data_IF_884032583200
#
_entry.id   IF_884032583200
#
_cell.length_a   1.000
_cell.length_b   1.000
_cell.length_c   1.000
_cell.angle_alpha   90.00
_cell.angle_beta   90.00
_cell.angle_gamma   90.00
#
_symmetry.space_group_name_H-M   'P 1'
#
loop_
_entity.id
_entity.type
_entity.pdbx_description
1 polymer ?
#
# COMPACT_ATOMS: atom_id res chain seq x y z
N UNK A 1 14.70 -3.17 -30.53
CA UNK A 1 14.02 -3.87 -30.05
C UNK A 1 13.02 -3.81 -29.00
N UNK A 2 12.06 -4.28 -28.43
CA UNK A 2 11.04 -3.59 -27.50
C UNK A 2 11.45 -4.96 -26.38
N UNK A 3 11.65 -3.88 -25.30
CA UNK A 3 11.67 -5.07 -24.12
C UNK A 3 10.29 -5.86 -23.95
N UNK A 4 10.79 -7.50 -23.50
CA UNK A 4 9.82 -8.14 -22.76
C UNK A 4 8.87 -8.20 -21.46
N UNK A 5 7.30 -8.62 -21.72
CA UNK A 5 7.50 -7.99 -20.07
C UNK A 5 7.68 -7.98 -18.99
N UNK A 6 9.00 -9.16 -18.74
CA UNK A 6 9.71 -9.69 -17.24
C UNK A 6 10.44 -7.97 -17.27
N UNK A 7 11.49 -7.98 -18.35
CA UNK A 7 12.39 -6.66 -18.33
C UNK A 7 11.40 -5.43 -17.92
N UNK A 8 10.48 -5.27 -18.78
CA UNK A 8 9.46 -3.78 -18.39
C UNK A 8 9.11 -4.18 -17.09
N UNK A 9 8.82 -5.08 -16.32
CA UNK A 9 8.16 -5.55 -14.63
C UNK A 9 9.57 -5.06 -13.86
N UNK A 10 10.44 -5.30 -14.15
CA UNK A 10 11.84 -5.26 -13.64
C UNK A 10 12.88 -3.98 -13.45
N UNK A 11 11.85 -3.51 -14.66
CA UNK A 11 12.77 -1.86 -15.08
C UNK A 11 11.52 -1.14 -14.32
N UNK A 12 10.31 -1.34 -14.14
CA UNK A 12 9.14 -0.42 -12.76
C UNK A 12 9.87 -0.68 -11.68
N UNK A 13 10.13 -1.98 -11.32
CA UNK A 13 10.21 -2.35 -10.07
C UNK A 13 12.07 -1.31 -9.44
N UNK A 14 13.13 -1.78 -10.32
CA UNK A 14 14.15 -0.21 -10.37
C UNK A 14 14.34 1.06 -10.45
N UNK A 15 13.03 1.39 -11.13
CA UNK A 15 12.58 2.84 -11.05
C UNK A 15 12.03 3.26 -9.66
N UNK A 16 10.93 2.31 -9.45
CA UNK A 16 10.24 2.74 -7.69
C UNK A 16 11.23 2.63 -6.77
N UNK A 17 12.30 1.44 -6.59
CA UNK A 17 13.70 1.51 -5.78
C UNK A 17 14.22 2.69 -5.73
N UNK A 18 14.82 2.92 -6.81
CA UNK A 18 15.53 4.75 -6.80
C UNK A 18 14.75 5.93 -6.55
N UNK A 19 13.60 5.92 -6.93
CA UNK A 19 12.32 7.08 -6.36
C UNK A 19 11.95 6.74 -4.84
N UNK A 20 12.13 5.77 -3.68
CA UNK A 20 12.43 4.89 -2.75
C UNK A 20 13.59 5.49 -2.45
N UNK A 21 14.85 5.50 -2.78
CA UNK A 21 16.20 5.88 -2.22
C UNK A 21 16.29 7.39 -2.09
N UNK A 22 15.67 7.98 -3.47
CA UNK A 22 15.92 9.85 -3.42
C UNK A 22 15.27 10.36 -3.27
N UNK A 23 13.60 10.05 -2.53
CA UNK A 23 13.13 10.59 -1.51
C UNK A 23 13.56 10.06 0.02
N UNK A 24 14.24 11.13 0.56
CA UNK A 24 14.93 10.35 1.89
C UNK A 24 13.66 11.07 3.17
N UNK A 25 12.32 11.22 2.32
CA UNK A 25 11.32 11.78 3.46
C UNK A 25 10.31 10.58 3.48
N UNK A 26 10.92 9.74 4.97
CA UNK A 26 10.24 9.40 5.89
C UNK A 26 9.22 9.97 6.24
N UNK A 27 8.16 9.96 5.84
CA UNK A 27 7.07 10.35 6.86
C UNK A 27 6.93 10.11 8.04
N UNK A 28 7.57 10.78 8.95
CA UNK A 28 7.63 10.25 10.60
C UNK A 28 6.11 10.95 10.49
N UNK A 29 5.30 9.97 11.58
CA UNK A 29 4.32 9.59 12.34
C UNK A 29 4.46 10.25 13.07
N UNK A 30 3.53 11.34 13.74
CA UNK A 30 3.32 11.65 15.02
C UNK A 30 3.16 11.06 16.09
N UNK A 31 3.09 10.81 17.46
CA UNK A 31 3.23 9.93 18.52
C UNK A 31 1.39 9.21 18.73
N UNK A 32 0.73 10.59 17.77
CA UNK A 32 -0.62 10.44 18.55
C UNK A 32 -1.11 9.69 16.80
N UNK A 33 -0.61 9.80 15.73
CA UNK A 33 -0.79 8.83 14.64
C UNK A 33 -0.45 6.97 14.69
N UNK A 34 0.93 7.45 15.49
CA UNK A 34 1.40 5.55 16.28
C UNK A 34 0.38 5.14 17.07
N UNK A 35 0.08 6.16 18.60
CA UNK A 35 -0.71 5.48 19.26
C UNK A 35 -2.25 5.27 18.57
N UNK A 36 -2.89 5.73 17.35
CA UNK A 36 -3.99 5.55 17.05
C UNK A 36 -3.84 4.15 15.77
N UNK A 37 -2.76 4.03 15.02
CA UNK A 37 -2.13 2.80 14.73
C UNK A 37 -2.47 1.30 15.82
N UNK A 38 -1.74 1.59 16.58
CA UNK A 38 -1.71 0.67 17.89
C UNK A 38 -2.96 0.02 18.00
N UNK A 39 -3.72 0.91 18.69
CA UNK A 39 -5.51 0.88 18.95
C UNK A 39 -6.37 0.14 18.06
N UNK A 40 -5.81 0.56 17.00
CA UNK A 40 -6.69 0.27 15.59
C UNK A 40 -6.21 -1.64 15.27
N UNK A 41 -5.15 -1.99 15.63
CA UNK A 41 -4.62 -3.22 15.29
C UNK A 41 -4.88 -4.04 16.45
N UNK A 42 -4.31 -3.36 17.34
CA UNK A 42 -5.27 -3.99 18.75
C UNK A 42 -6.87 -4.45 18.74
N UNK A 43 -7.73 -3.59 18.41
CA UNK A 43 -8.98 -3.76 17.68
C UNK A 43 -9.57 -4.74 17.29
N UNK A 44 -8.45 -4.70 16.20
CA UNK A 44 -8.78 -6.32 14.73
C UNK A 44 -8.36 -7.14 15.38
N UNK A 45 -7.09 -7.56 15.92
CA UNK A 45 -7.00 -8.76 16.87
C UNK A 45 -8.13 -8.97 17.37
N UNK A 46 -8.79 -8.07 18.33
CA UNK A 46 -9.84 -8.89 18.83
C UNK A 46 -10.88 -8.88 18.27
N UNK A 47 -11.20 -8.62 17.12
CA UNK A 47 -12.62 -8.72 16.44
C UNK A 47 -12.34 -8.17 14.87
N UNK A 48 -11.57 -9.20 14.11
CA UNK A 48 -11.17 -9.22 12.64
C UNK A 48 -12.15 -8.92 12.08
N UNK A 49 -13.58 -8.83 12.27
CA UNK A 49 -15.23 -9.00 11.68
C UNK A 49 -14.95 -7.55 11.19
N UNK A 50 -14.55 -6.49 12.12
CA UNK A 50 -14.03 -5.26 11.83
C UNK A 50 -13.94 -4.57 10.63
N UNK A 51 -12.63 -5.67 10.07
CA UNK A 51 -12.36 -5.70 8.48
C UNK A 51 -13.14 -5.55 7.66
N UNK A 52 -12.68 -4.54 6.33
CA UNK A 52 -13.67 -4.73 4.86
C UNK A 52 -12.62 -5.64 4.36
N UNK A 53 -13.24 -6.88 3.43
CA UNK A 53 -12.54 -7.44 3.08
C UNK A 53 -11.93 -7.39 1.78
N UNK A 54 -11.01 -7.60 0.97
CA UNK A 54 -10.61 -6.34 -0.05
C UNK A 54 -11.12 -6.72 -1.22
N UNK A 55 -11.82 -7.75 -1.67
CA UNK A 55 -12.74 -8.16 -2.74
C UNK A 55 -13.81 -7.49 -2.41
N UNK A 56 -14.45 -6.25 -1.68
CA UNK A 56 -15.28 -5.22 -1.27
C UNK A 56 -14.55 -4.10 -1.53
N UNK A 57 -13.37 -3.57 -1.15
CA UNK A 57 -12.46 -2.39 -1.37
C UNK A 57 -12.21 -2.52 -2.88
N UNK A 58 -11.93 -3.33 -3.30
CA UNK A 58 -11.61 -3.71 -5.00
C UNK A 58 -12.79 -3.61 -5.45
N UNK A 59 -13.98 -3.68 -4.96
CA UNK A 59 -15.16 -3.56 -6.60
C UNK A 59 -15.10 -2.31 -5.86
N UNK A 60 -15.47 -1.67 -4.66
CA UNK A 60 -15.47 -0.24 -5.04
C UNK A 60 -14.69 0.86 -5.49
N UNK A 61 -13.57 0.64 -5.41
CA UNK A 61 -12.51 1.20 -6.14
C UNK A 61 -12.11 1.09 -7.21
N UNK A 62 -13.05 -0.27 -8.19
CA UNK A 62 -12.82 -0.17 -9.51
C UNK A 62 -13.87 -0.73 -10.14
N UNK A 63 -14.66 -0.21 -9.63
CA UNK A 63 -16.24 -0.70 -10.72
C UNK A 63 -16.11 0.48 -11.11
N UNK A 64 -16.22 1.47 -11.47
CA UNK A 64 -15.98 2.52 -12.36
C UNK A 64 -15.19 2.15 -13.41
N UNK A 65 -14.77 1.34 -13.45
CA UNK A 65 -13.75 1.16 -15.03
C UNK A 65 -14.38 1.92 -16.18
N UNK A 66 -14.25 2.78 -17.43
CA UNK A 66 -13.96 2.67 -18.39
C UNK A 66 -13.55 1.73 -19.02
#
# INVERSE_FOLDING_TARGET
MKLSVSERIQLVEDIWDSIATETPESIELSQAQKMELDRRLAAHRADPSTAVPWEQVRSKLFSNKP
#
